data_IF_338220739440
#
_entry.id   IF_338220739440
#
_cell.length_a   1.000
_cell.length_b   1.000
_cell.length_c   1.000
_cell.angle_alpha   90.00
_cell.angle_beta   90.00
_cell.angle_gamma   90.00
#
_symmetry.space_group_name_H-M   'P 1'
#
loop_
_entity.id
_entity.type
_entity.pdbx_description
1 polymer ?
#
# COMPACT_ATOMS: atom_id res chain seq x y z
N UNK A 1 0.12 -16.26 3.41
CA UNK A 1 -0.03 -14.53 4.07
C UNK A 1 0.49 -13.57 3.67
N UNK A 2 1.68 -13.30 4.86
CA UNK A 2 2.80 -12.38 4.22
C UNK A 2 3.04 -11.79 2.76
N UNK A 3 3.64 -12.88 1.62
CA UNK A 3 4.36 -12.91 0.63
C UNK A 3 3.01 -12.50 0.19
N UNK A 4 1.82 -12.48 0.05
CA UNK A 4 0.58 -12.36 -0.63
C UNK A 4 0.50 -10.36 -0.51
N UNK A 5 0.50 -10.25 1.10
CA UNK A 5 0.45 -8.89 0.86
C UNK A 5 1.90 -8.22 0.74
N UNK A 6 2.82 -9.13 0.59
CA UNK A 6 4.03 -8.04 0.33
C UNK A 6 3.91 -7.87 -1.33
N UNK A 7 3.64 -8.84 -2.05
CA UNK A 7 3.76 -8.45 -3.61
C UNK A 7 2.30 -7.42 -3.74
N UNK A 8 1.29 -7.47 -2.99
CA UNK A 8 0.21 -6.36 -3.52
C UNK A 8 0.49 -5.38 -3.52
N UNK A 9 1.11 -5.14 -2.50
CA UNK A 9 2.52 -3.80 -1.49
C UNK A 9 3.07 -3.13 -2.30
N UNK A 10 4.21 -4.02 -3.26
CA UNK A 10 4.98 -3.90 -3.93
C UNK A 10 4.47 -3.07 -5.75
N UNK A 11 3.38 -4.23 -5.66
CA UNK A 11 2.79 -3.89 -7.09
C UNK A 11 2.37 -2.62 -6.81
N UNK A 12 1.24 -2.15 -6.18
CA UNK A 12 0.28 -0.89 -5.83
C UNK A 12 1.49 0.36 -5.63
N UNK A 13 2.55 0.04 -4.66
CA UNK A 13 3.73 1.12 -5.07
C UNK A 13 4.63 1.52 -6.14
N UNK A 14 4.40 0.17 -6.86
CA UNK A 14 5.16 0.41 -8.41
C UNK A 14 3.97 0.90 -9.33
N UNK A 15 3.26 0.98 -9.26
CA UNK A 15 2.01 1.39 -10.20
C UNK A 15 1.96 2.82 -10.05
N UNK A 16 1.45 3.11 -8.55
CA UNK A 16 0.79 4.87 -8.39
C UNK A 16 1.38 5.55 -7.22
N UNK A 17 2.71 4.91 -6.58
CA UNK A 17 3.59 5.46 -5.72
C UNK A 17 3.80 6.95 -5.72
N UNK A 18 4.46 7.12 -7.48
CA UNK A 18 5.11 8.11 -8.07
C UNK A 18 4.13 9.02 -9.19
N UNK A 19 4.55 10.47 -8.99
CA UNK A 19 3.76 11.06 -9.89
C UNK A 19 4.35 11.50 -11.26
N UNK A 20 5.89 10.73 -11.45
CA UNK A 20 6.51 10.64 -12.81
C UNK A 20 5.71 9.10 -13.55
N UNK A 21 4.92 8.39 -13.40
CA UNK A 21 4.49 7.38 -13.22
C UNK A 21 4.91 6.23 -12.75
N UNK A 22 5.02 4.79 -13.17
CA UNK A 22 5.69 3.57 -12.90
C UNK A 22 7.00 3.82 -12.16
N UNK A 23 7.34 3.06 -10.95
CA UNK A 23 9.14 3.17 -10.20
C UNK A 23 9.00 1.55 -9.47
N UNK A 24 9.21 0.85 -9.81
CA UNK A 24 9.51 -0.66 -9.61
C UNK A 24 10.72 -0.47 -8.27
N UNK A 25 10.13 -1.02 -6.96
CA UNK A 25 10.44 -1.07 -5.95
C UNK A 25 10.81 -2.80 -5.24
N UNK A 26 11.35 -2.94 -4.55
CA UNK A 26 11.95 -3.53 -4.02
C UNK A 26 12.39 -4.05 -2.53
N UNK A 27 11.41 -4.20 -2.11
CA UNK A 27 10.56 -3.96 -0.03
C UNK A 27 12.31 -5.02 0.43
N UNK A 28 12.66 -4.24 1.08
CA UNK A 28 13.05 -3.10 1.71
C UNK A 28 13.92 -2.91 0.73
N UNK A 29 15.10 -2.99 0.03
CA UNK A 29 16.14 -2.89 -0.79
C UNK A 29 15.92 -1.48 -1.01
N UNK A 30 15.06 -1.23 -2.09
CA UNK A 30 14.79 -0.06 -2.67
C UNK A 30 14.65 1.52 -1.91
N UNK A 31 13.58 1.06 -0.93
CA UNK A 31 12.87 1.58 0.40
C UNK A 31 14.69 2.66 1.24
N UNK A 32 14.94 0.95 1.64
CA UNK A 32 16.55 1.49 2.51
C UNK A 32 17.80 2.71 1.88
N UNK A 33 17.88 2.21 0.51
CA UNK A 33 18.59 2.70 -0.87
C UNK A 33 18.15 3.74 -1.30
N UNK A 34 16.92 4.40 -1.35
CA UNK A 34 15.85 5.38 -1.35
C UNK A 34 16.38 6.68 -1.12
N UNK A 35 16.51 6.34 0.52
CA UNK A 35 16.64 7.05 1.86
C UNK A 35 18.36 7.16 1.85
N UNK A 36 19.01 6.08 1.50
CA UNK A 36 20.36 6.45 2.10
C UNK A 36 21.22 7.30 0.61
N UNK A 37 20.71 7.17 -0.14
CA UNK A 37 21.98 8.37 -1.64
C UNK A 37 21.76 9.61 -1.85
N UNK A 38 21.98 10.08 -0.54
CA UNK A 38 22.28 11.71 -0.08
C UNK A 38 23.59 11.90 -0.76
N UNK A 39 24.50 10.71 -0.86
CA UNK A 39 25.76 11.07 -0.93
C UNK A 39 26.63 10.82 -2.12
N UNK A 40 26.81 9.80 -3.13
CA UNK A 40 27.35 9.10 -4.19
C UNK A 40 27.93 10.21 -5.25
N UNK A 41 27.13 11.32 -5.48
CA UNK A 41 27.07 12.13 -6.18
C UNK A 41 28.06 13.38 -6.51
N UNK A 42 28.59 13.57 -5.34
CA UNK A 42 29.64 14.99 -5.70
C UNK A 42 30.94 14.34 -5.26
N UNK A 43 31.52 13.01 -4.88
CA UNK A 43 32.91 12.71 -4.63
C UNK A 43 33.77 12.24 -5.82
N UNK A 44 32.92 11.95 -7.11
CA UNK A 44 33.50 11.34 -8.50
C UNK A 44 33.35 12.33 -9.65
N UNK A 45 34.16 13.44 -10.23
CA UNK A 45 33.88 13.73 -11.30
C UNK A 45 34.99 13.67 -12.07
N UNK A 46 35.38 12.66 -12.51
CA UNK A 46 36.08 12.78 -14.23
C UNK A 46 35.43 11.47 -15.36
N UNK A 47 34.65 12.08 -15.66
CA UNK A 47 34.21 11.33 -17.28
C UNK A 47 33.16 9.86 -16.65
N UNK A 48 32.28 9.95 -16.56
CA UNK A 48 30.86 9.15 -17.12
C UNK A 48 29.89 10.13 -17.07
N UNK A 49 28.87 10.44 -17.98
CA UNK A 49 27.72 10.67 -18.36
C UNK A 49 26.84 9.75 -18.14
N UNK A 50 26.28 9.82 -16.65
CA UNK A 50 25.33 9.30 -16.22
C UNK A 50 24.05 9.76 -15.32
N UNK A 51 22.71 10.04 -16.15
CA UNK A 51 21.71 10.64 -16.17
C UNK A 51 21.47 10.23 -14.43
N UNK A 52 21.90 11.60 -13.27
CA UNK A 52 21.45 11.19 -12.33
C UNK A 52 20.26 12.25 -12.08
N UNK A 53 19.14 11.09 -11.65
CA UNK A 53 17.97 11.65 -11.46
C UNK A 53 17.56 10.63 -10.79
N UNK A 54 17.90 10.44 -9.72
CA UNK A 54 17.27 8.91 -8.68
C UNK A 54 17.17 9.02 -7.20
N UNK A 55 17.69 10.49 -7.05
CA UNK A 55 17.98 10.55 -5.63
C UNK A 55 16.93 11.03 -4.39
N UNK A 56 15.87 10.74 -4.76
CA UNK A 56 14.75 11.15 -3.62
C UNK A 56 13.91 10.17 -3.74
N UNK A 57 13.50 8.93 -4.46
CA UNK A 57 12.20 8.07 -4.33
C UNK A 57 11.73 7.97 -3.53
N UNK A 58 12.13 7.46 -2.21
CA UNK A 58 10.99 7.13 -1.18
C UNK A 58 10.07 8.43 -0.67
N UNK A 59 11.18 9.63 0.02
CA UNK A 59 10.31 11.25 0.06
C UNK A 59 9.80 11.82 -1.26
N UNK A 60 9.67 11.38 -2.09
CA UNK A 60 9.04 11.65 -3.63
C UNK A 60 7.85 11.28 -3.46
N UNK A 61 7.73 9.83 -3.29
CA UNK A 61 6.59 8.91 -3.12
C UNK A 61 5.55 9.82 -2.12
N UNK A 62 6.35 10.10 -0.64
CA UNK A 62 5.71 10.70 0.10
C UNK A 62 4.72 12.08 0.34
N UNK A 63 5.58 12.98 -0.76
CA UNK A 63 5.32 14.30 -1.60
C UNK A 63 4.05 14.22 -2.20
N UNK A 64 4.10 12.91 -3.28
CA UNK A 64 3.13 12.53 -4.25
C UNK A 64 1.56 12.65 -3.01
N UNK A 65 1.84 11.28 -2.26
CA UNK A 65 0.60 10.36 -1.63
C UNK A 65 0.33 11.69 -0.46
N UNK A 66 0.77 12.44 0.10
CA UNK A 66 0.45 13.66 0.92
C UNK A 66 0.06 14.80 0.48
N UNK A 67 0.94 15.25 -0.49
CA UNK A 67 0.55 16.74 -0.85
C UNK A 67 1.59 17.49 -0.54
N UNK A 68 2.08 17.63 1.25
CA UNK A 68 3.25 18.36 1.28
C UNK A 68 4.06 17.31 2.02
N UNK A 69 5.30 18.20 2.22
CA UNK A 69 6.55 17.11 2.54
C UNK A 69 6.70 17.27 4.16
N UNK A 70 7.37 15.89 4.71
CA UNK A 70 7.15 15.51 6.15
C UNK A 70 7.77 17.24 6.76
N UNK A 71 7.15 17.46 7.81
CA UNK A 71 7.59 18.77 8.36
C UNK A 71 9.19 18.14 9.28
N UNK A 72 10.01 18.99 9.25
CA UNK A 72 11.35 18.80 10.03
C UNK A 72 12.50 17.97 8.96
N UNK A 73 11.66 17.10 8.15
CA UNK A 73 12.99 16.66 6.87
C UNK A 73 13.18 17.44 5.63
N UNK A 74 14.24 17.86 5.73
CA UNK A 74 14.28 18.94 4.52
C UNK A 74 14.33 17.44 3.71
N UNK A 75 14.14 17.23 2.21
CA UNK A 75 14.05 16.45 1.32
C UNK A 75 15.45 16.34 0.37
N UNK A 76 16.60 17.63 1.23
CA UNK A 76 17.95 17.62 0.52
C UNK A 76 19.33 17.76 1.44
N UNK A 77 19.09 17.08 2.37
CA UNK A 77 19.87 16.87 3.70
C UNK A 77 21.05 15.45 3.14
N UNK A 78 22.08 15.98 3.03
CA UNK A 78 23.03 15.29 2.31
C UNK A 78 23.24 14.62 3.49
N UNK A 79 23.43 13.20 3.92
CA UNK A 79 23.97 12.52 5.16
C UNK A 79 25.64 13.01 4.86
N UNK A 80 26.13 12.47 5.92
CA UNK A 80 27.40 12.06 6.76
C UNK A 80 28.57 11.49 5.90
N UNK A 81 29.85 11.72 5.60
CA UNK A 81 30.43 10.52 5.30
C UNK A 81 30.93 9.75 6.20
N UNK A 82 30.57 9.99 7.75
CA UNK A 82 31.47 9.38 8.81
C UNK A 82 29.96 8.16 9.13
N UNK A 83 30.42 6.87 8.90
CA UNK A 83 29.69 5.93 8.90
C UNK A 83 28.74 5.87 10.15
N UNK A 84 28.92 6.10 11.16
CA UNK A 84 28.36 6.27 12.70
C UNK A 84 27.67 7.58 12.88
N UNK A 85 27.63 8.98 12.20
CA UNK A 85 27.04 10.06 12.14
C UNK A 85 25.78 9.96 11.15
N UNK A 86 26.41 9.22 10.15
CA UNK A 86 25.29 8.74 9.05
C UNK A 86 24.35 8.26 9.63
N UNK A 87 24.63 6.60 10.64
CA UNK A 87 23.61 5.90 11.29
C UNK A 87 22.96 6.57 12.07
N UNK A 88 23.43 7.20 12.95
CA UNK A 88 22.20 8.44 13.86
C UNK A 88 21.56 9.30 12.98
N UNK A 89 22.07 9.77 12.01
CA UNK A 89 20.79 11.14 10.91
C UNK A 89 20.30 9.89 10.47
N UNK A 90 19.77 8.61 9.92
CA UNK A 90 19.28 8.00 9.57
C UNK A 90 18.37 7.25 10.34
N UNK A 91 18.69 7.38 11.38
CA UNK A 91 17.81 6.54 12.72
C UNK A 91 17.12 7.86 12.93
N UNK A 92 17.32 8.95 13.22
CA UNK A 92 16.74 10.23 13.58
C UNK A 92 15.25 10.17 12.56
N UNK A 93 15.71 10.46 11.04
CA UNK A 93 14.87 10.53 10.08
C UNK A 93 14.12 9.37 10.04
N UNK A 94 14.18 8.41 10.18
CA UNK A 94 13.07 7.23 10.47
C UNK A 94 12.67 7.63 11.86
N UNK A 95 12.86 8.00 13.00
CA UNK A 95 12.18 7.91 13.84
C UNK A 95 11.24 9.50 13.93
N UNK A 96 11.60 10.58 13.33
CA UNK A 96 10.84 11.30 12.47
C UNK A 96 9.50 11.59 11.52
N UNK A 97 9.98 9.88 10.52
CA UNK A 97 9.08 9.87 9.53
C UNK A 97 8.12 8.82 10.56
N UNK A 98 7.93 8.00 11.17
CA UNK A 98 7.01 7.47 12.30
C UNK A 98 6.37 8.08 12.94
N UNK A 99 7.24 8.98 13.83
CA UNK A 99 6.45 9.82 14.06
C UNK A 99 4.64 10.70 13.33
N UNK A 100 5.56 11.05 12.50
CA UNK A 100 5.07 12.16 11.27
C UNK A 100 3.31 10.98 11.24
N UNK A 101 3.59 9.69 10.34
CA UNK A 101 3.08 8.74 10.28
C UNK A 101 2.07 8.60 11.17
N UNK A 102 1.94 8.74 12.70
CA UNK A 102 1.79 8.25 13.59
C UNK A 102 0.79 9.51 13.62
N UNK A 103 1.32 10.91 13.50
CA UNK A 103 0.26 12.02 13.84
C UNK A 103 -0.98 12.23 13.06
N UNK A 104 -0.93 11.03 11.89
CA UNK A 104 -1.55 11.62 10.31
C UNK A 104 -2.52 9.62 10.78
N UNK A 105 -2.43 9.39 12.03
CA UNK A 105 -3.67 8.12 12.20
C UNK A 105 -2.76 6.97 12.07
N UNK A 106 -1.75 6.44 11.55
CA UNK A 106 -0.68 5.51 11.37
C UNK A 106 -0.70 4.78 12.58
N UNK A 107 -0.71 3.04 12.19
CA UNK A 107 -0.66 2.39 14.40
C UNK A 107 0.69 1.55 13.58
N UNK A 108 1.82 2.60 13.80
CA UNK A 108 3.18 1.70 14.01
C UNK A 108 3.85 1.54 15.48
N UNK A 109 3.26 1.23 16.62
CA UNK A 109 4.08 1.50 17.75
C UNK A 109 5.12 0.49 17.79
N UNK A 110 4.65 -0.82 16.71
CA UNK A 110 5.80 -2.04 17.11
C UNK A 110 7.24 -1.28 15.89
N UNK A 111 7.03 -0.56 14.90
CA UNK A 111 8.00 -0.63 14.20
C UNK A 111 8.89 0.40 14.76
N UNK A 112 10.19 0.14 15.10
CA UNK A 112 11.31 0.43 15.86
C UNK A 112 12.12 1.43 14.30
N UNK A 113 12.51 2.56 14.59
CA UNK A 113 13.12 3.07 13.36
C UNK A 113 14.56 2.10 13.68
N UNK A 114 15.41 1.47 13.73
CA UNK A 114 16.48 0.85 13.83
C UNK A 114 16.25 -0.75 12.64
N UNK A 115 14.91 -0.84 12.39
CA UNK A 115 14.81 -1.93 11.74
C UNK A 115 14.17 -1.16 10.07
N UNK A 116 14.40 0.24 10.32
CA UNK A 116 13.93 0.77 8.82
C UNK A 116 15.63 0.58 8.21
N UNK A 117 16.97 0.84 8.98
CA UNK A 117 17.79 0.62 8.43
C UNK A 117 18.73 -0.39 7.72
N UNK A 118 19.82 -0.48 6.73
CA UNK A 118 20.48 -1.22 6.16
C UNK A 118 20.91 -2.12 7.26
N UNK A 119 21.46 -3.55 6.78
CA UNK A 119 22.24 -4.10 7.46
C UNK A 119 23.61 -4.06 7.79
N UNK A 120 24.01 -2.66 6.89
CA UNK A 120 25.44 -2.18 7.80
C UNK A 120 25.23 -1.54 9.00
N UNK A 121 24.43 -0.46 8.28
CA UNK A 121 24.15 0.92 9.73
C UNK A 121 22.86 0.48 10.80
N UNK A 122 22.47 -1.12 10.88
CA UNK A 122 21.86 -1.55 12.25
C UNK A 122 23.40 -2.39 12.73
N UNK A 123 24.06 -2.93 12.26
CA UNK A 123 25.12 -3.44 13.05
C UNK A 123 25.77 -2.50 13.49
N UNK A 124 25.95 -0.97 12.82
CA UNK A 124 26.74 -0.04 13.73
C UNK A 124 25.69 0.62 14.56
N UNK A 125 24.50 0.43 14.21
CA UNK A 125 23.36 0.80 15.46
C UNK A 125 23.47 -0.32 16.81
N UNK A 126 23.78 -1.11 16.48
CA UNK A 126 23.82 -2.37 17.88
C UNK A 126 25.04 -2.04 18.53
N UNK A 127 26.31 -2.09 17.50
CA UNK A 127 27.65 -1.92 18.12
C UNK A 127 28.08 -0.78 19.42
N UNK A 128 27.20 0.53 18.76
CA UNK A 128 27.24 1.70 20.04
C UNK A 128 26.23 1.29 20.54
N UNK A 129 25.18 0.95 20.87
CA UNK A 129 24.44 1.19 21.77
C UNK A 129 24.57 -0.32 22.71
N UNK A 130 25.23 -1.67 22.20
CA UNK A 130 25.97 -2.28 23.20
C UNK A 130 27.28 -1.75 23.78
N UNK A 131 27.78 -0.76 23.72
CA UNK A 131 28.69 -0.38 24.07
C UNK A 131 30.32 -1.29 23.94
N UNK A 132 30.31 -2.17 22.14
CA UNK A 132 31.13 -2.74 21.71
C UNK A 132 32.35 -1.83 20.38
N UNK A 133 31.56 -0.98 20.24
CA UNK A 133 32.39 0.17 19.59
C UNK A 133 33.16 0.80 19.79
N UNK A 134 32.72 1.43 20.99
CA UNK A 134 33.49 2.42 21.68
C UNK A 134 33.94 2.31 23.46
N UNK A 135 35.13 2.30 22.94
CA UNK A 135 36.27 2.37 24.66
C UNK A 135 35.88 3.98 24.43
N UNK A 136 36.04 4.96 25.63
CA UNK A 136 35.78 5.70 26.03
C UNK A 136 34.72 6.88 25.25
N UNK A 137 33.79 7.40 25.73
CA UNK A 137 32.81 8.19 25.62
C UNK A 137 31.46 8.42 25.81
N UNK A 138 30.71 7.95 26.93
CA UNK A 138 29.37 8.24 27.46
C UNK A 138 29.33 9.73 28.38
N UNK A 139 28.95 10.64 26.93
CA UNK A 139 28.48 12.00 27.36
C UNK A 139 27.00 11.95 26.74
N UNK A 140 26.81 11.38 28.59
CA UNK A 140 25.00 12.00 28.73
C UNK A 140 23.47 12.19 27.71
N UNK A 141 23.34 10.95 27.61
CA UNK A 141 22.01 11.19 26.76
C UNK A 141 20.95 9.16 27.24
N UNK A 142 20.40 9.49 28.26
CA UNK A 142 19.24 8.33 28.22
C UNK A 142 19.10 7.90 27.47
N UNK A 143 19.16 6.93 26.42
CA UNK A 143 18.74 5.89 25.39
C UNK A 143 17.99 4.88 26.30
N UNK A 144 16.74 4.82 26.12
CA UNK A 144 15.27 3.98 26.36
C UNK A 144 16.28 2.95 27.16
N UNK A 145 15.30 2.57 28.12
CA UNK A 145 15.74 1.23 28.96
C UNK A 145 15.24 -0.09 28.53
N UNK A 146 14.70 -0.06 27.24
CA UNK A 146 14.66 -1.44 26.19
C UNK A 146 15.59 -1.97 26.00
N UNK A 147 15.24 -3.03 26.14
CA UNK A 147 16.54 -4.43 25.66
C UNK A 147 16.85 -4.25 24.31
N UNK A 148 18.26 -4.32 23.77
CA UNK A 148 18.79 -4.22 22.73
C UNK A 148 18.68 -5.68 22.13
N UNK A 149 17.73 -6.57 20.99
CA UNK A 149 17.20 -7.50 20.60
C UNK A 149 18.81 -7.23 19.42
N UNK A 150 20.31 -7.89 19.77
CA UNK A 150 20.89 -8.22 18.61
C UNK A 150 20.20 -9.53 17.72
N UNK A 151 19.91 -9.23 16.26
CA UNK A 151 19.71 -9.81 15.85
C UNK A 151 20.72 -10.41 14.77
N UNK A 152 20.16 -11.73 14.51
CA UNK A 152 21.53 -12.12 13.31
C UNK A 152 21.16 -11.66 12.07
N UNK A 153 22.04 -11.31 11.04
CA UNK A 153 21.61 -10.93 9.54
C UNK A 153 20.35 -11.18 8.78
N UNK A 154 20.23 -12.74 9.16
CA UNK A 154 18.94 -13.56 8.56
C UNK A 154 17.39 -13.28 9.05
N UNK A 155 17.77 -12.71 10.48
CA UNK A 155 16.44 -12.72 11.07
C UNK A 155 16.20 -11.12 10.82
N UNK A 156 17.52 -10.19 11.52
CA UNK A 156 17.21 -8.75 10.92
C UNK A 156 16.64 -8.42 9.13
N UNK A 157 17.03 -9.18 8.27
CA UNK A 157 16.47 -8.74 7.09
C UNK A 157 15.06 -9.18 6.75
N UNK A 158 14.55 -9.86 7.39
CA UNK A 158 13.07 -10.52 7.83
C UNK A 158 12.20 -9.47 8.63
N UNK A 159 12.81 -8.93 9.81
CA UNK A 159 12.43 -7.86 10.57
C UNK A 159 11.99 -6.80 9.55
N UNK A 160 13.38 -6.05 9.45
CA UNK A 160 13.24 -5.12 7.96
C UNK A 160 12.21 -4.88 7.02
N UNK A 161 12.23 -6.40 6.43
CA UNK A 161 11.04 -6.67 5.35
C UNK A 161 10.00 -6.37 5.96
N UNK A 162 9.32 -6.77 6.82
CA UNK A 162 7.98 -6.26 7.91
C UNK A 162 8.06 -4.99 7.96
N UNK A 163 9.07 -4.35 8.49
CA UNK A 163 8.79 -2.85 9.16
C UNK A 163 8.50 -2.04 7.80
N UNK A 164 9.17 -2.48 6.80
CA UNK A 164 8.58 -1.67 5.68
C UNK A 164 7.62 -2.17 5.10
N UNK A 165 7.08 -3.28 5.09
CA UNK A 165 6.17 -3.41 4.60
C UNK A 165 4.56 -2.59 4.87
N UNK A 166 4.69 -2.97 6.35
CA UNK A 166 3.77 -2.25 7.32
C UNK A 166 3.66 -0.83 7.62
N UNK A 167 4.96 -0.13 7.40
CA UNK A 167 4.88 1.61 7.10
C UNK A 167 4.34 1.64 5.67
N UNK A 168 4.50 0.83 4.81
CA UNK A 168 3.81 0.84 3.12
C UNK A 168 2.25 1.11 3.27
N UNK A 169 1.70 -0.25 4.19
CA UNK A 169 -0.02 -0.62 4.30
C UNK A 169 -0.01 0.68 5.17
N UNK A 170 0.38 1.39 6.29
CA UNK A 170 -0.10 2.69 6.86
C UNK A 170 0.10 3.97 5.87
N UNK A 171 1.20 4.01 5.39
CA UNK A 171 1.40 5.36 4.42
C UNK A 171 -0.31 5.16 3.45
N UNK A 172 -0.32 4.06 2.58
CA UNK A 172 -1.98 3.63 2.16
C UNK A 172 -3.27 3.86 3.00
N UNK A 173 -2.97 3.60 3.83
CA UNK A 173 -4.03 3.63 5.26
C UNK A 173 -4.50 5.35 5.23
N UNK A 174 -3.36 6.10 5.35
CA UNK A 174 -3.41 7.16 5.86
C UNK A 174 -3.46 8.35 4.86
N UNK A 175 -3.32 7.82 3.20
CA UNK A 175 -2.65 8.73 2.71
C UNK A 175 -3.86 8.25 0.80
N UNK A 176 -3.70 7.28 1.05
CA UNK A 176 -4.85 6.71 -0.09
C UNK A 176 -6.07 6.41 0.16
N UNK A 177 -6.51 5.78 1.15
CA UNK A 177 -7.71 5.59 1.45
C UNK A 177 -8.16 6.89 1.87
N UNK A 178 -7.95 8.22 2.26
CA UNK A 178 -9.14 9.32 2.80
C UNK A 178 -9.10 9.75 1.34
N UNK A 179 -8.75 9.36 0.18
CA UNK A 179 -9.00 10.46 -0.96
C UNK A 179 -10.35 9.69 -1.51
N UNK A 180 -10.94 8.38 -1.31
CA UNK A 180 -12.20 8.19 -1.55
C UNK A 180 -13.10 8.89 -0.71
N UNK A 181 -13.67 9.83 -1.90
CA UNK A 181 -14.61 10.97 -1.64
C UNK A 181 -16.50 10.74 -1.50
N UNK A 182 -16.42 10.56 -0.28
CA UNK A 182 -17.99 10.74 0.03
C UNK A 182 -19.01 11.48 -1.73
N UNK A 183 -18.66 12.01 -2.70
CA UNK A 183 -19.22 12.76 -3.38
C UNK A 183 -19.61 11.68 -4.54
N UNK A 184 -19.27 10.28 -4.29
CA UNK A 184 -19.50 9.36 -5.25
C UNK A 184 -21.01 8.69 -4.83
N UNK A 185 -21.46 9.33 -3.72
CA UNK A 185 -22.84 8.89 -3.41
C UNK A 185 -24.14 10.27 -3.96
N UNK A 186 -24.68 9.89 -5.07
CA UNK A 186 -25.64 10.47 -5.67
C UNK A 186 -26.61 10.42 -4.21
N UNK A 187 -27.51 11.75 -4.08
CA UNK A 187 -28.64 11.81 -3.27
C UNK A 187 -29.17 10.94 -2.41
N UNK A 188 -29.61 11.61 -1.10
CA UNK A 188 -31.06 10.36 -0.55
C UNK A 188 -32.10 10.34 -0.66
N UNK A 189 -32.09 10.73 -2.08
CA UNK A 189 -33.16 10.26 -2.90
C UNK A 189 -32.92 8.80 -3.22
N UNK A 190 -31.85 8.39 -3.54
CA UNK A 190 -31.59 7.20 -4.51
C UNK A 190 -31.44 5.88 -3.32
N UNK A 191 -31.46 6.14 -2.02
CA UNK A 191 -31.83 5.11 -0.94
C UNK A 191 -33.15 4.41 -1.06
N UNK A 192 -34.29 5.18 -2.01
CA UNK A 192 -35.54 4.34 -2.09
C UNK A 192 -35.37 3.20 -2.51
N UNK A 193 -34.62 2.77 -3.30
CA UNK A 193 -33.82 1.66 -3.74
C UNK A 193 -33.35 0.71 -2.68
N UNK A 194 -32.79 1.43 -1.71
CA UNK A 194 -32.11 0.68 -0.72
C UNK A 194 -33.16 0.24 0.72
N UNK A 195 -34.44 0.18 0.28
CA UNK A 195 -35.50 -0.05 1.67
C UNK A 195 -35.66 -2.02 1.09
N UNK A 196 -35.21 -2.02 0.23
CA UNK A 196 -35.28 -3.73 0.04
C UNK A 196 -33.66 -3.96 1.03
N UNK A 197 -32.51 -3.61 0.83
CA UNK A 197 -31.76 -3.94 1.73
C UNK A 197 -31.49 -3.39 3.26
N UNK A 198 -31.68 -4.81 3.70
CA UNK A 198 -31.07 -4.29 5.21
C UNK A 198 -29.62 -3.84 5.59
N UNK A 199 -30.04 -2.88 5.65
CA UNK A 199 -28.95 -1.83 5.37
C UNK A 199 -27.43 -1.97 6.50
N UNK A 200 -25.86 -2.06 5.59
CA UNK A 200 -25.31 -1.63 6.23
C UNK A 200 -25.26 0.06 7.09
N UNK A 201 -25.74 -0.06 8.11
CA UNK A 201 -25.99 1.20 8.28
C UNK A 201 -25.34 1.83 8.52
N UNK A 202 -25.38 3.05 8.03
CA UNK A 202 -24.11 4.22 8.27
C UNK A 202 -23.52 4.52 9.32
N UNK A 203 -24.70 4.41 10.25
CA UNK A 203 -24.39 4.68 11.46
C UNK A 203 -22.82 3.87 12.17
N UNK A 204 -22.16 4.34 13.38
CA UNK A 204 -20.71 4.15 13.71
C UNK A 204 -20.83 3.13 14.47
N UNK A 205 -21.69 2.19 14.54
CA UNK A 205 -21.69 1.43 15.93
C UNK A 205 -21.98 -0.47 15.33
N UNK A 206 -21.60 -0.76 14.01
CA UNK A 206 -22.47 -1.64 13.80
C UNK A 206 -20.65 -2.68 13.47
N UNK A 207 -19.75 -2.72 13.58
CA UNK A 207 -18.28 -3.16 13.36
C UNK A 207 -17.39 -2.46 13.21
N UNK A 208 -16.53 -2.80 14.29
CA UNK A 208 -15.24 -2.14 14.62
C UNK A 208 -13.80 -2.55 13.80
N UNK A 209 -14.17 -3.38 12.56
CA UNK A 209 -13.56 -4.15 11.91
C UNK A 209 -13.14 -2.76 10.59
N UNK A 210 -13.40 -1.91 10.25
CA UNK A 210 -13.49 -1.18 9.14
C UNK A 210 -13.55 -0.04 9.32
N UNK A 211 -12.53 0.91 9.07
CA UNK A 211 -12.45 2.40 9.31
C UNK A 211 -13.70 3.55 7.75
N UNK A 212 -13.99 4.41 8.24
CA UNK A 212 -15.28 5.19 7.75
C UNK A 212 -14.83 5.11 6.14
N UNK A 213 -13.74 5.18 5.64
CA UNK A 213 -13.15 4.95 4.38
C UNK A 213 -13.65 3.76 3.73
N UNK A 214 -12.62 2.53 4.36
CA UNK A 214 -13.15 1.10 3.53
C UNK A 214 -14.43 0.75 3.83
N UNK A 215 -15.43 1.68 4.41
CA UNK A 215 -16.97 1.57 4.87
C UNK A 215 -17.49 2.42 3.42
N UNK A 216 -16.77 3.27 3.17
CA UNK A 216 -17.46 3.99 1.50
C UNK A 216 -17.15 3.22 0.46
N UNK A 217 -15.95 2.16 0.58
CA UNK A 217 -15.95 1.30 -0.54
C UNK A 217 -17.13 0.68 -0.37
N UNK A 218 -17.04 -0.29 0.42
CA UNK A 218 -17.91 -1.42 0.34
C UNK A 218 -19.19 -0.71 -0.03
N UNK A 219 -19.92 0.31 0.76
CA UNK A 219 -21.01 0.67 0.33
C UNK A 219 -20.80 1.05 -1.38
N UNK A 220 -19.83 1.30 -1.73
CA UNK A 220 -20.25 1.79 -3.27
C UNK A 220 -20.03 0.29 -4.39
N UNK A 221 -19.32 -0.65 -3.61
CA UNK A 221 -19.28 -2.03 -4.19
C UNK A 221 -20.87 -2.18 -4.21
N UNK A 222 -21.43 -2.64 -3.20
CA UNK A 222 -22.84 -2.57 -2.57
C UNK A 222 -23.96 -2.11 -3.88
N UNK A 223 -23.73 -0.62 -3.76
CA UNK A 223 -24.42 -0.14 -5.19
C UNK A 223 -24.25 -0.20 -6.36
N UNK A 224 -22.66 -0.59 -6.72
CA UNK A 224 -22.53 -0.62 -8.37
C UNK A 224 -23.38 -2.22 -8.45
N UNK A 225 -22.61 -3.19 -7.50
CA UNK A 225 -23.09 -4.45 -8.09
C UNK A 225 -24.32 -4.45 -8.55
N UNK A 226 -25.39 -4.12 -7.37
CA UNK A 226 -26.97 -4.23 -7.30
C UNK A 226 -27.30 -3.66 -8.40
N UNK A 227 -26.81 -2.53 -8.93
CA UNK A 227 -27.33 -1.73 -10.52
C UNK A 227 -26.61 -2.43 -11.57
N UNK A 228 -25.49 -3.10 -11.58
CA UNK A 228 -25.44 -3.15 -12.73
C UNK A 228 -25.25 -4.87 -13.03
N UNK A 229 -25.31 -5.64 -11.84
CA UNK A 229 -25.64 -7.01 -11.92
C UNK A 229 -26.76 -7.53 -13.40
N UNK A 230 -27.61 -6.76 -13.09
CA UNK A 230 -28.81 -6.99 -14.21
C UNK A 230 -28.49 -5.95 -15.96
N UNK A 231 -27.56 -5.41 -15.85
CA UNK A 231 -26.97 -4.75 -16.67
C UNK A 231 -26.14 -5.72 -17.75
N UNK A 232 -25.05 -6.33 -16.89
CA UNK A 232 -23.92 -6.89 -17.42
C UNK A 232 -24.11 -8.07 -17.57
N UNK A 233 -25.10 -9.22 -17.17
CA UNK A 233 -25.45 -10.63 -17.39
C UNK A 233 -27.28 -10.39 -17.96
N UNK A 234 -27.44 -9.26 -18.63
CA UNK A 234 -29.17 -9.82 -19.23
C UNK A 234 -29.00 -10.80 -20.30
N UNK A 235 -28.16 -10.80 -20.47
CA UNK A 235 -27.69 -11.91 -22.51
C UNK A 235 -26.37 -12.47 -21.45
N UNK A 236 -26.73 -12.94 -20.96
CA UNK A 236 -25.18 -14.08 -20.22
C UNK A 236 -25.24 -15.42 -21.28
N UNK A 237 -23.94 -15.52 -21.24
CA UNK A 237 -23.86 -16.98 -21.90
C UNK A 237 -23.57 -18.09 -20.66
N UNK A 238 -23.33 -17.77 -20.01
CA UNK A 238 -22.88 -19.36 -18.65
C UNK A 238 -23.65 -19.17 -17.55
N UNK A 239 -25.08 -19.15 -17.46
CA UNK A 239 -25.56 -18.45 -16.54
C UNK A 239 -26.73 -17.50 -16.97
N UNK A 240 -27.73 -17.16 -15.39
CA UNK A 240 -28.86 -15.87 -15.67
C UNK A 240 -27.86 -14.70 -14.93
N UNK A 241 -29.15 -13.50 -14.72
CA UNK A 241 -28.35 -12.88 -13.91
C UNK A 241 -28.25 -13.05 -12.87
N UNK A 242 -26.99 -12.85 -12.12
CA UNK A 242 -26.37 -13.37 -10.77
C UNK A 242 -27.27 -12.96 -9.62
N UNK A 243 -27.38 -13.78 -8.68
CA UNK A 243 -28.54 -12.87 -7.60
C UNK A 243 -28.24 -11.86 -6.78
N UNK A 244 -28.99 -10.88 -6.23
CA UNK A 244 -28.38 -10.04 -4.90
C UNK A 244 -28.06 -10.68 -4.20
N UNK A 245 -26.88 -10.01 -3.48
CA UNK A 245 -26.04 -10.46 -2.83
C UNK A 245 -25.42 -9.35 -1.91
N UNK A 246 -25.17 -9.25 -0.44
CA UNK A 246 -24.02 -8.39 0.34
C UNK A 246 -22.88 -8.51 0.17
N UNK A 247 -21.97 -7.73 0.10
CA UNK A 247 -20.78 -7.16 0.32
C UNK A 247 -20.15 -7.14 1.54
N UNK A 248 -20.03 -7.47 2.11
CA UNK A 248 -19.29 -7.27 3.35
C UNK A 248 -17.96 -7.29 3.81
N UNK A 249 -17.00 -8.00 2.93
CA UNK A 249 -15.33 -8.17 2.41
C UNK A 249 -15.08 -7.80 1.18
N UNK A 250 -14.10 -7.58 1.54
CA UNK A 250 -12.64 -7.35 0.44
C UNK A 250 -12.21 -9.17 -0.06
N UNK A 251 -12.31 -9.84 0.82
CA UNK A 251 -11.77 -11.04 0.36
C UNK A 251 -12.95 -12.20 -0.20
N UNK A 252 -13.89 -12.54 0.49
CA UNK A 252 -14.82 -14.16 0.25
C UNK A 252 -15.68 -13.74 -1.17
N UNK A 253 -16.28 -12.17 -0.63
CA UNK A 253 -17.72 -12.09 -1.70
C UNK A 253 -16.87 -10.94 -2.82
N UNK A 254 -15.27 -11.02 -3.17
CA UNK A 254 -15.07 -10.92 -4.11
C UNK A 254 -14.66 -11.74 -4.96
N UNK A 255 -14.61 -13.25 -4.44
CA UNK A 255 -13.64 -13.80 -5.21
C UNK A 255 -14.08 -14.57 -6.21
N UNK A 256 -15.03 -14.26 -6.48
CA UNK A 256 -16.07 -14.65 -8.16
C UNK A 256 -15.56 -13.86 -9.09
N UNK A 257 -14.95 -12.67 -9.01
CA UNK A 257 -15.09 -11.79 -9.56
C UNK A 257 -15.83 -10.44 -10.65
N UNK A 258 -17.40 -11.04 -9.86
CA UNK A 258 -18.96 -10.81 -10.45
C UNK A 258 -18.59 -9.30 -9.62
N UNK A 259 -18.08 -8.90 -8.81
CA UNK A 259 -18.44 -7.64 -8.19
C UNK A 259 -17.63 -6.73 -8.87
N UNK A 260 -16.40 -7.25 -8.97
CA UNK A 260 -15.43 -6.34 -9.76
C UNK A 260 -16.07 -5.82 -10.94
N UNK A 261 -16.16 -7.29 -11.65
CA UNK A 261 -16.21 -7.04 -13.12
C UNK A 261 -17.78 -5.82 -13.17
N UNK A 262 -18.98 -5.95 -12.40
CA UNK A 262 -19.84 -5.07 -12.02
C UNK A 262 -18.98 -3.69 -12.08
N UNK A 263 -18.02 -3.32 -11.51
CA UNK A 263 -17.55 -2.19 -10.82
C UNK A 263 -17.21 -2.04 -12.62
N UNK A 264 -16.42 -2.57 -13.03
CA UNK A 264 -15.20 -2.30 -14.10
C UNK A 264 -16.67 -1.68 -15.30
N UNK A 265 -17.35 -2.61 -15.42
CA UNK A 265 -18.34 -2.40 -16.52
C UNK A 265 -19.35 -1.29 -16.28
N UNK A 266 -19.21 -0.84 -14.75
CA UNK A 266 -19.84 0.47 -14.53
C UNK A 266 -18.93 1.91 -15.61
N UNK A 267 -17.74 1.94 -15.49
CA UNK A 267 -17.07 3.06 -15.98
C UNK A 267 -16.39 2.89 -17.52
N UNK A 268 -16.63 1.11 -17.98
CA UNK A 268 -16.33 0.81 -19.43
C UNK A 268 -17.13 0.00 -19.95
N UNK A 269 -18.68 0.37 -19.91
CA UNK A 269 -19.91 -0.76 -20.83
C UNK A 269 -19.20 -1.24 -21.60
N UNK A 270 -18.63 -0.89 -22.90
CA UNK A 270 -18.16 -1.34 -23.75
C UNK A 270 -17.31 -2.71 -24.23
N UNK A 271 -16.84 -3.39 -22.52
CA UNK A 271 -16.23 -4.34 -22.34
C UNK A 271 -17.27 -5.71 -21.79
N UNK A 272 -18.95 -5.36 -21.71
CA UNK A 272 -19.55 -6.08 -21.34
C UNK A 272 -19.61 -7.12 -22.68
N UNK A 273 -19.95 -7.02 -23.66
CA UNK A 273 -20.10 -7.77 -24.82
C UNK A 273 -18.95 -8.63 -25.43
N UNK A 274 -17.85 -8.11 -25.12
CA UNK A 274 -16.80 -8.41 -25.08
C UNK A 274 -15.80 -9.37 -24.14
N UNK A 275 -16.02 -9.24 -23.01
CA UNK A 275 -15.49 -9.71 -22.13
C UNK A 275 -16.73 -10.34 -20.60
N UNK A 276 -17.52 -9.37 -19.91
CA UNK A 276 -18.10 -9.82 -19.00
C UNK A 276 -18.95 -10.53 -19.34
N UNK A 277 -20.14 -11.23 -20.43
CA UNK A 277 -20.60 -11.67 -20.62
C UNK A 277 -20.49 -13.38 -20.52
N UNK A 278 -19.51 -13.54 -21.07
CA UNK A 278 -18.96 -14.74 -20.87
C UNK A 278 -18.39 -15.34 -19.36
N UNK A 279 -18.85 -14.60 -18.37
CA UNK A 279 -18.24 -14.69 -17.10
C UNK A 279 -19.53 -16.31 -16.26
N UNK A 280 -19.03 -17.00 -15.38
CA UNK A 280 -19.92 -18.00 -15.25
C UNK A 280 -20.44 -16.97 -13.61
N UNK A 281 -21.91 -16.41 -13.94
CA UNK A 281 -22.61 -16.04 -12.81
C UNK A 281 -22.92 -16.97 -11.55
N UNK A 282 -22.46 -17.87 -11.59
CA UNK A 282 -23.03 -19.00 -10.94
C UNK A 282 -21.52 -19.57 -10.22
N UNK A 283 -20.50 -19.34 -10.15
CA UNK A 283 -19.40 -20.23 -9.80
C UNK A 283 -19.53 -21.48 -8.70
N UNK A 284 -19.03 -22.82 -9.19
CA UNK A 284 -19.17 -23.62 -8.29
C UNK A 284 -17.84 -24.61 -7.90
N UNK A 285 -16.72 -23.91 -8.75
CA UNK A 285 -15.39 -24.85 -8.81
C UNK A 285 -14.32 -24.01 -9.07
N UNK A 286 -13.33 -24.35 -8.65
CA UNK A 286 -11.89 -23.29 -8.58
C UNK A 286 -11.47 -23.02 -9.78
N UNK A 287 -11.90 -23.65 -11.24
CA UNK A 287 -11.36 -23.52 -12.64
C UNK A 287 -12.33 -22.47 -13.10
N UNK A 288 -14.09 -22.49 -12.60
CA UNK A 288 -14.95 -21.00 -12.75
C UNK A 288 -14.59 -20.06 -11.80
N UNK A 289 -13.90 -19.86 -10.93
CA UNK A 289 -13.38 -18.51 -9.81
C UNK A 289 -12.09 -18.34 -10.84
N UNK A 290 -10.91 -19.15 -11.17
CA UNK A 290 -10.08 -18.54 -11.51
C UNK A 290 -10.13 -18.20 -13.02
N UNK A 291 -11.31 -18.73 -13.91
CA UNK A 291 -11.68 -18.06 -15.60
C UNK A 291 -12.26 -17.11 -15.17
N UNK A 292 -13.17 -16.58 -14.71
CA UNK A 292 -13.59 -14.95 -14.06
C UNK A 292 -12.84 -14.39 -13.65
N UNK A 293 -11.77 -14.55 -12.69
CA UNK A 293 -10.68 -13.71 -12.57
C UNK A 293 -9.90 -13.55 -13.38
N UNK A 294 -9.53 -14.18 -14.36
CA UNK A 294 -8.90 -14.24 -15.56
C UNK A 294 -9.55 -13.10 -16.86
N UNK A 295 -10.62 -13.16 -16.82
CA UNK A 295 -11.69 -12.14 -17.75
C UNK A 295 -11.81 -10.74 -16.91
N UNK A 296 -11.87 -10.67 -15.67
CA UNK A 296 -11.55 -9.06 -14.95
C UNK A 296 -9.70 -8.74 -15.78
N UNK A 297 -9.05 -9.51 -15.19
CA UNK A 297 -7.72 -9.24 -15.39
C UNK A 297 -7.22 -8.88 -16.90
N UNK A 298 -7.82 -9.71 -18.21
CA UNK A 298 -7.54 -9.34 -19.11
C UNK A 298 -8.97 -8.09 -19.98
N UNK A 299 -9.68 -7.88 -19.05
CA UNK A 299 -10.70 -6.66 -18.88
C UNK A 299 -9.95 -5.28 -18.02
N UNK A 300 -9.01 -5.31 -17.12
CA UNK A 300 -8.66 -4.65 -16.96
C UNK A 300 -7.56 -4.22 -17.81
N UNK A 301 -6.42 -5.13 -18.45
CA UNK A 301 -5.33 -4.96 -19.31
C UNK A 301 -6.14 -3.82 -20.60
N UNK A 302 -7.04 -4.35 -21.18
CA UNK A 302 -7.74 -3.50 -22.21
C UNK A 302 -8.42 -2.20 -21.52
N UNK A 303 -7.66 -1.65 -20.85
CA UNK A 303 -7.89 -0.19 -20.44
C UNK A 303 -6.73 0.41 -20.21
N UNK A 304 -5.44 -0.58 -19.93
CA UNK A 304 -4.39 0.07 -19.71
C UNK A 304 -4.20 -0.27 -18.12
N UNK A 305 -5.19 -1.20 -17.14
CA UNK A 305 -4.72 -1.06 -15.79
C UNK A 305 -4.14 -2.56 -15.68
N UNK A 306 -2.85 -2.23 -16.10
CA UNK A 306 -2.06 -3.33 -15.56
C UNK A 306 -2.02 -4.17 -14.43
N UNK A 307 -3.11 -4.41 -13.75
CA UNK A 307 -3.07 -5.11 -12.11
C UNK A 307 -3.70 -6.09 -12.04
N UNK A 308 -2.62 -7.13 -12.10
CA UNK A 308 -2.55 -8.76 -11.76
C UNK A 308 -3.74 -8.78 -10.69
N UNK A 309 -4.72 -10.30 -10.81
CA UNK A 309 -5.61 -10.17 -9.35
C UNK A 309 -4.43 -12.14 -9.62
N UNK A 310 -4.02 -12.66 -8.41
CA UNK A 310 -3.90 -13.53 -7.98
C UNK A 310 -4.87 -14.36 -7.78
N UNK A 311 -5.06 -15.44 -8.21
CA UNK A 311 -6.29 -16.36 -7.60
C UNK A 311 -5.21 -17.55 -6.55
#
# INVERSE_FOLDING_TARGET
FFQKILTAVRSWFTLFGWSKGQNPISIPHSLRRDVCIAQFTIAQEKNFKRKVDKDKAFYEMILHLNGQPIPGLAASQSLPSDPVERMFQLHWQHSELLSFLRSQGAHLSHVMPEFLLTPEDYKIWTEVNTGLRVGSMRSSGTLSDSPIFILEHRTFETMSKRAWTDVLLQIYKVFVLPRVSSRTVPDPSSLESLHSMPGIKSEPLCSNVYSRYERSVLIWLNKQYEKYRKIVWKDSQRGGIPPMRWIVNFDQDLLDGLVLAAQIAAYCPYLIPTHFIKMYTNPRTQEQLLHNSLIVVKALHSINLNIDIKV
#
